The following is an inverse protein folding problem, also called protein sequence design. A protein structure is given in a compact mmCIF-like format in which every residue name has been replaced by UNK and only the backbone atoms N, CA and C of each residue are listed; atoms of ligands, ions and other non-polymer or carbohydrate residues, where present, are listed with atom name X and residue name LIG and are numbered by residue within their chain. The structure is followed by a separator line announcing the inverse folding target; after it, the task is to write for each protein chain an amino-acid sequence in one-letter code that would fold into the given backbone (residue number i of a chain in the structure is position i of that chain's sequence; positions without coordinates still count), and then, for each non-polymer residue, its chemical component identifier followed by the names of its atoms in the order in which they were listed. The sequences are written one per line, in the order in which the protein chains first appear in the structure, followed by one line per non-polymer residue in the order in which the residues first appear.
data_IF_135077940374
#
_entry.id   IF_135077940374
#
_cell.length_a   1.000
_cell.length_b   1.000
_cell.length_c   1.000
_cell.angle_alpha   90.00
_cell.angle_beta   90.00
_cell.angle_gamma   90.00
#
_symmetry.space_group_name_H-M   'P 1'
#
loop_
_entity.id
_entity.type
_entity.pdbx_description
1 polymer ?
#
# COMPACT_ATOMS: atom_id res chain seq x y z
N UNK A 1 57.47 17.59 20.95
CA UNK A 1 58.50 17.54 21.35
C UNK A 1 58.17 16.60 22.63
N UNK A 2 58.81 15.54 22.77
CA UNK A 2 58.96 14.55 24.09
C UNK A 2 57.62 13.19 24.12
N UNK A 3 57.06 12.05 24.59
CA UNK A 3 58.40 10.68 24.74
C UNK A 3 57.18 10.09 24.67
N UNK A 4 56.67 8.47 23.38
CA UNK A 4 57.97 6.83 24.23
C UNK A 4 57.32 6.49 25.39
N UNK A 5 56.97 5.45 24.96
CA UNK A 5 57.25 4.08 25.96
C UNK A 5 56.70 3.71 27.27
N UNK A 6 56.21 2.83 27.44
CA UNK A 6 56.89 1.27 27.54
C UNK A 6 55.50 0.32 28.09
N UNK A 7 55.20 -0.88 27.30
CA UNK A 7 55.85 -2.07 27.77
C UNK A 7 55.63 -2.89 29.18
N UNK A 8 54.66 -3.74 29.14
CA UNK A 8 55.32 -5.05 30.24
C UNK A 8 54.59 -5.88 29.80
N UNK A 9 55.16 -6.98 28.96
CA UNK A 9 55.29 -8.11 29.55
C UNK A 9 55.97 -8.75 30.82
N UNK A 10 55.58 -9.69 31.57
CA UNK A 10 56.28 -10.64 32.18
C UNK A 10 55.57 -11.69 32.64
N UNK A 11 55.23 -12.76 32.15
CA UNK A 11 55.93 -14.23 33.17
C UNK A 11 55.25 -14.67 33.99
N UNK A 12 54.10 -15.71 34.09
CA UNK A 12 55.01 -17.27 34.37
C UNK A 12 54.26 -17.88 35.53
N UNK A 13 53.57 -18.99 35.41
CA UNK A 13 54.68 -20.18 35.58
C UNK A 13 53.99 -21.55 35.44
N UNK A 14 54.26 -22.66 34.97
CA UNK A 14 54.24 -23.95 35.18
C UNK A 14 52.61 -24.88 36.15
N UNK A 15 51.81 -25.25 35.42
CA UNK A 15 52.09 -27.17 35.78
C UNK A 15 51.35 -28.10 34.91
N UNK A 16 52.90 -28.79 34.61
CA UNK A 16 52.56 -30.31 33.56
C UNK A 16 51.63 -31.35 34.41
N UNK A 17 50.76 -32.09 33.98
CA UNK A 17 50.73 -33.34 34.12
C UNK A 17 49.85 -34.02 32.89
N UNK A 18 50.83 -34.44 31.93
CA UNK A 18 50.84 -35.99 31.85
C UNK A 18 49.31 -36.68 31.27
N UNK A 19 49.45 -37.42 30.42
CA UNK A 19 49.05 -38.94 30.21
C UNK A 19 47.79 -39.51 29.78
N UNK A 20 47.42 -39.88 28.95
CA UNK A 20 46.85 -41.15 28.21
C UNK A 20 45.30 -40.79 27.57
N UNK A 21 45.09 -40.43 26.22
CA UNK A 21 44.87 -41.63 25.37
C UNK A 21 43.41 -42.16 26.02
N UNK A 22 42.52 -42.14 24.87
CA UNK A 22 41.41 -42.50 23.99
C UNK A 22 40.07 -42.21 24.02
N UNK A 23 40.07 -42.53 22.58
CA UNK A 23 38.89 -42.79 22.06
C UNK A 23 37.41 -42.29 21.86
N UNK A 24 36.68 -41.98 20.62
CA UNK A 24 35.19 -41.42 20.02
C UNK A 24 34.82 -40.02 20.37
N UNK A 25 34.93 -39.46 19.24
CA UNK A 25 33.92 -38.81 18.18
C UNK A 25 32.74 -39.45 18.79
N UNK A 26 32.12 -38.77 19.49
CA UNK A 26 30.40 -38.95 19.68
C UNK A 26 29.10 -37.99 20.57
N UNK A 27 29.53 -36.92 20.66
CA UNK A 27 28.19 -35.61 21.47
C UNK A 27 28.42 -34.66 20.85
N UNK A 28 28.02 -34.39 19.40
CA UNK A 28 27.11 -33.18 19.28
C UNK A 28 25.77 -33.64 20.08
N UNK A 29 25.76 -32.17 20.70
CA UNK A 29 24.58 -31.70 21.78
C UNK A 29 23.52 -31.79 20.26
N UNK A 30 22.41 -32.83 20.82
CA UNK A 30 21.27 -32.25 20.30
C UNK A 30 20.42 -31.35 20.51
N UNK A 31 20.61 -30.00 20.15
CA UNK A 31 19.70 -29.33 20.76
C UNK A 31 18.53 -29.64 19.98
N UNK A 32 17.21 -30.60 20.97
CA UNK A 32 15.95 -30.22 20.75
C UNK A 32 15.34 -28.91 20.72
N UNK A 33 15.58 -28.66 19.55
CA UNK A 33 14.97 -26.81 19.33
C UNK A 33 13.31 -27.62 18.99
N UNK A 34 12.32 -28.03 20.41
CA UNK A 34 11.34 -27.62 20.59
C UNK A 34 10.76 -26.43 19.30
N UNK A 35 10.56 -27.01 18.02
CA UNK A 35 9.53 -26.15 17.47
C UNK A 35 8.14 -26.64 17.95
N UNK A 36 7.73 -26.12 19.10
CA UNK A 36 6.07 -26.02 18.79
C UNK A 36 5.77 -25.05 18.11
N UNK A 37 4.96 -26.09 16.57
CA UNK A 37 4.25 -25.61 15.49
C UNK A 37 3.69 -24.83 16.25
N UNK A 38 3.70 -23.56 16.81
CA UNK A 38 2.51 -22.60 16.99
C UNK A 38 1.40 -22.65 15.68
N UNK A 39 -0.05 -22.73 16.13
CA UNK A 39 -0.87 -23.18 15.00
C UNK A 39 -0.65 -21.71 13.98
N UNK A 40 -0.62 -21.76 12.83
CA UNK A 40 -0.24 -21.30 11.32
C UNK A 40 -1.69 -20.04 11.86
N UNK A 41 -1.44 -19.17 12.69
CA UNK A 41 -2.75 -17.55 12.97
C UNK A 41 -2.72 -16.94 11.66
N UNK A 42 -3.53 -18.01 11.08
CA UNK A 42 -4.45 -16.92 9.85
C UNK A 42 -4.37 -15.56 10.46
N UNK A 43 -4.11 -14.38 10.18
CA UNK A 43 -4.67 -12.88 10.30
C UNK A 43 -5.32 -12.73 9.41
N UNK A 44 -6.69 -11.52 9.54
CA UNK A 44 -6.96 -10.99 8.44
C UNK A 44 -7.30 -9.85 8.41
N UNK A 45 -6.31 -9.05 7.25
CA UNK A 45 -6.67 -7.55 7.40
C UNK A 45 -7.53 -7.45 6.52
N UNK A 46 -7.93 -6.22 6.68
CA UNK A 46 -8.80 -5.01 6.04
C UNK A 46 -7.94 -3.61 6.47
N UNK A 47 -8.12 -2.68 4.69
CA UNK A 47 -7.35 -1.39 4.89
C UNK A 47 -7.31 -1.29 3.08
N UNK A 48 -7.30 0.14 3.04
CA UNK A 48 -7.27 0.79 1.62
C UNK A 48 -5.60 0.46 1.37
N UNK A 49 -5.59 0.04 -0.03
CA UNK A 49 -4.24 -0.40 -0.79
C UNK A 49 -3.56 1.11 -1.11
N UNK A 50 -2.37 1.66 -0.36
CA UNK A 50 -1.62 3.11 -0.59
C UNK A 50 -0.87 2.70 -1.92
N UNK A 51 0.03 1.43 -2.04
CA UNK A 51 0.70 1.37 -3.07
C UNK A 51 0.89 0.04 -3.12
N UNK A 52 0.85 -0.30 -4.89
CA UNK A 52 1.11 -1.39 -5.13
C UNK A 52 2.36 -1.70 -5.83
N UNK A 53 2.90 -3.30 -6.38
CA UNK A 53 3.98 -3.76 -7.08
C UNK A 53 4.00 -5.20 -7.30
N UNK A 54 4.84 -5.48 -7.94
CA UNK A 54 4.72 -7.41 -8.43
C UNK A 54 5.26 -7.66 -7.31
N UNK A 55 5.60 -7.53 -6.51
CA UNK A 55 5.63 -8.81 -5.14
C UNK A 55 4.57 -8.47 -3.96
N UNK A 56 3.89 -7.85 -3.34
CA UNK A 56 3.13 -7.11 -2.46
C UNK A 56 1.98 -5.78 -3.05
N UNK A 57 1.55 -5.48 -1.66
CA UNK A 57 0.44 -4.19 -1.37
C UNK A 57 0.69 -3.90 -0.31
N UNK A 58 0.79 -2.30 -0.31
CA UNK A 58 0.74 -1.39 0.82
C UNK A 58 -0.56 -1.50 1.36
N UNK A 59 -0.94 -1.98 2.83
CA UNK A 59 -2.18 -1.48 3.44
C UNK A 59 -1.65 -0.74 4.83
N UNK A 60 -2.07 0.13 5.49
CA UNK A 60 -1.76 1.15 6.17
C UNK A 60 -0.43 1.44 6.00
N UNK A 61 0.55 1.34 7.31
CA UNK A 61 1.67 1.39 7.54
C UNK A 61 2.34 -0.25 7.09
N UNK A 62 1.85 -1.20 6.68
CA UNK A 62 2.53 -2.47 6.63
C UNK A 62 2.76 -3.04 5.57
N UNK A 63 3.64 -3.29 5.07
CA UNK A 63 4.07 -4.11 3.61
C UNK A 63 3.47 -5.80 3.61
N UNK A 64 2.78 -5.71 2.77
CA UNK A 64 2.05 -7.20 2.88
C UNK A 64 2.66 -8.22 1.22
N UNK A 65 3.43 -9.24 1.20
CA UNK A 65 4.15 -9.91 -0.01
C UNK A 65 2.86 -11.09 -0.23
N UNK A 66 2.68 -11.04 -1.96
CA UNK A 66 2.06 -12.15 -1.88
C UNK A 66 2.80 -13.80 -1.85
N UNK A 67 2.21 -14.72 -1.51
CA UNK A 67 2.78 -15.95 -1.23
C UNK A 67 3.09 -16.94 -2.50
N UNK A 68 3.72 -17.45 -2.70
CA UNK A 68 3.86 -17.66 -3.66
C UNK A 68 2.73 -19.42 -4.35
N UNK A 69 2.15 -19.75 -3.02
CA UNK A 69 0.91 -20.76 -2.67
C UNK A 69 -0.15 -19.77 -3.30
N UNK A 70 -0.14 -18.27 -3.27
CA UNK A 70 -1.31 -17.61 -3.86
C UNK A 70 -2.38 -18.06 -5.74
N UNK A 71 -3.21 -18.74 -5.53
CA UNK A 71 -3.94 -19.57 -6.56
C UNK A 71 -4.09 -18.01 -7.72
N UNK A 72 -4.82 -17.26 -7.45
CA UNK A 72 -4.61 -16.37 -8.84
C UNK A 72 -4.46 -14.35 -7.99
N UNK A 73 -3.45 -13.78 -8.63
CA UNK A 73 -3.23 -12.35 -8.01
C UNK A 73 -4.33 -11.32 -8.85
N UNK A 74 -5.12 -11.39 -8.17
CA UNK A 74 -6.54 -10.42 -8.53
C UNK A 74 -5.55 -9.14 -8.73
N UNK A 75 -6.75 -7.88 -9.43
CA UNK A 75 -6.07 -6.92 -10.12
C UNK A 75 -6.30 -5.47 -9.11
N UNK A 76 -5.40 -5.57 -8.05
CA UNK A 76 -5.94 -4.28 -7.53
C UNK A 76 -4.69 -3.28 -7.57
N UNK A 77 -5.39 -1.80 -7.26
CA UNK A 77 -5.14 -0.77 -7.53
C UNK A 77 -5.16 -0.35 -6.56
N UNK A 78 -4.47 1.05 -6.62
CA UNK A 78 -4.02 2.61 -4.98
C UNK A 78 -5.79 2.91 -5.00
N UNK A 79 -5.61 2.93 -3.50
CA UNK A 79 -7.59 3.37 -3.34
C UNK A 79 -8.35 1.95 -3.18
N UNK A 80 -7.97 0.78 -3.79
CA UNK A 80 -8.94 -0.45 -3.70
C UNK A 80 -8.79 -0.45 -1.79
N UNK A 81 -10.18 -0.65 -1.47
CA UNK A 81 -10.71 -1.59 -0.35
C UNK A 81 -10.39 -2.87 -0.68
N UNK A 82 -9.57 -3.67 -0.17
CA UNK A 82 -9.34 -4.95 0.21
C UNK A 82 -8.99 -5.60 1.27
N UNK A 83 -9.64 -7.03 1.80
CA UNK A 83 -9.82 -7.77 2.65
C UNK A 83 -8.80 -8.86 2.67
N UNK A 84 -8.37 -9.44 2.86
CA UNK A 84 -7.25 -10.54 2.74
C UNK A 84 -6.78 -11.27 4.10
N UNK A 85 -6.08 -12.77 4.22
CA UNK A 85 -5.58 -13.48 4.89
C UNK A 85 -4.39 -13.39 4.88
N UNK A 86 -3.64 -13.28 5.96
CA UNK A 86 -2.11 -13.19 6.30
C UNK A 86 -1.66 -14.41 7.13
N UNK A 87 -0.58 -14.94 6.54
CA UNK A 87 0.12 -16.63 7.42
C UNK A 87 1.62 -15.51 7.34
N UNK A 88 2.27 -15.62 8.74
CA UNK A 88 3.64 -15.10 8.14
C UNK A 88 4.37 -13.67 7.38
N UNK A 89 3.18 -13.05 7.13
CA UNK A 89 3.59 -11.73 6.59
C UNK A 89 3.04 -11.59 5.31
N UNK A 90 2.69 -12.95 4.72
CA UNK A 90 2.32 -13.53 3.34
C UNK A 90 1.00 -13.57 3.46
N UNK A 91 0.59 -12.60 1.95
CA UNK A 91 -0.94 -13.04 1.35
C UNK A 91 -0.81 -14.45 1.14
N UNK A 92 -2.08 -15.22 1.71
CA UNK A 92 -2.46 -16.36 1.79
C UNK A 92 -3.45 -16.83 0.55
N UNK A 93 -4.64 -15.45 1.09
CA UNK A 93 -5.47 -15.23 0.10
C UNK A 93 -6.44 -14.12 0.43
N UNK A 94 -7.13 -13.67 -0.83
CA UNK A 94 -8.29 -12.69 -1.09
C UNK A 94 -9.47 -12.90 -0.75
N UNK A 95 -10.26 -12.14 0.29
CA UNK A 95 -11.48 -12.29 0.93
C UNK A 95 -12.53 -11.49 -0.37
N UNK A 96 -12.39 -10.21 -0.02
CA UNK A 96 -12.66 -9.28 -0.97
C UNK A 96 -11.69 -8.25 -1.65
N UNK A 97 -12.01 -7.85 -2.94
CA UNK A 97 -11.54 -6.74 -3.40
C UNK A 97 -12.57 -5.59 -3.89
N UNK A 98 -12.82 -4.36 -3.12
CA UNK A 98 -13.84 -3.32 -3.40
C UNK A 98 -12.39 -2.05 -4.39
N UNK A 99 -13.38 -2.27 -5.71
CA UNK A 99 -12.70 -0.98 -6.24
C UNK A 99 -13.86 0.24 -5.47
N UNK A 100 -12.79 1.16 -6.01
CA UNK A 100 -13.37 2.51 -5.67
C UNK A 100 -14.22 3.16 -6.56
N UNK A 101 -15.63 2.70 -6.16
CA UNK A 101 -16.90 3.10 -6.87
C UNK A 101 -16.40 4.18 -7.66
N UNK A 102 -15.98 5.04 -9.03
CA UNK A 102 -16.17 6.52 -9.21
C UNK A 102 -17.45 7.08 -8.99
N UNK A 103 -17.31 8.04 -8.08
CA UNK A 103 -18.60 8.57 -7.86
C UNK A 103 -19.28 9.04 -8.91
N UNK A 104 -20.69 8.34 -8.77
CA UNK A 104 -21.62 8.56 -9.62
C UNK A 104 -22.00 9.99 -9.71
N UNK A 105 -21.71 11.11 -11.03
CA UNK A 105 -22.31 11.88 -10.38
C UNK A 105 -23.46 12.14 -10.22
N UNK A 106 -23.39 13.53 -8.86
CA UNK A 106 -24.88 12.98 -7.92
C UNK A 106 -25.89 13.60 -9.50
N UNK A 107 -27.46 13.62 -9.44
CA UNK A 107 -28.39 14.30 -10.16
C UNK A 107 -28.15 15.39 -10.54
N UNK A 108 -27.94 16.45 -9.10
CA UNK A 108 -27.69 17.78 -9.77
C UNK A 108 -25.93 18.18 -10.26
N UNK A 109 -24.85 17.25 -10.05
CA UNK A 109 -24.00 18.11 -10.74
C UNK A 109 -24.28 17.56 -12.33
N UNK A 110 -25.00 16.50 -12.76
CA UNK A 110 -25.25 16.17 -14.06
C UNK A 110 -26.28 16.93 -14.70
N UNK A 111 -27.47 17.52 -13.73
CA UNK A 111 -28.07 19.01 -14.03
C UNK A 111 -27.67 20.33 -14.22
N UNK A 112 -26.62 20.37 -13.60
CA UNK A 112 -26.03 21.63 -13.73
C UNK A 112 -24.72 21.16 -14.74
N UNK A 113 -23.92 20.02 -15.26
CA UNK A 113 -23.70 19.90 -16.67
C UNK A 113 -24.02 20.24 -17.88
N UNK A 114 -25.38 19.95 -17.68
CA UNK A 114 -26.41 20.08 -18.68
C UNK A 114 -26.67 21.13 -19.09
N UNK A 115 -27.13 22.05 -17.85
CA UNK A 115 -27.09 23.38 -17.84
C UNK A 115 -26.18 24.21 -18.82
N UNK A 116 -24.90 23.91 -18.21
CA UNK A 116 -23.53 24.72 -19.16
C UNK A 116 -23.38 23.80 -20.08
N UNK A 117 -24.01 22.66 -20.70
CA UNK A 117 -23.69 22.85 -22.02
C UNK A 117 -24.72 23.55 -22.78
N UNK A 118 -25.94 23.63 -22.34
CA UNK A 118 -27.01 24.53 -22.73
C UNK A 118 -26.90 25.98 -22.99
N UNK A 119 -25.77 26.41 -22.11
CA UNK A 119 -25.84 27.66 -21.69
C UNK A 119 -24.35 28.40 -22.91
N UNK A 120 -23.49 27.46 -23.06
CA UNK A 120 -22.40 27.47 -24.20
C UNK A 120 -23.56 26.98 -25.51
N UNK A 121 -24.11 26.50 -25.74
CA UNK A 121 -24.52 26.14 -26.85
C UNK A 121 -25.98 27.80 -27.37
N UNK A 122 -26.23 28.34 -26.30
CA UNK A 122 -27.24 29.41 -26.86
C UNK A 122 -26.21 30.48 -26.90
N UNK A 123 -25.02 30.43 -26.03
CA UNK A 123 -24.33 31.71 -26.63
C UNK A 123 -23.65 31.61 -27.83
N UNK A 124 -23.11 30.69 -28.19
CA UNK A 124 -22.76 30.56 -29.81
C UNK A 124 -23.47 30.51 -30.29
N UNK A 125 -24.83 30.53 -30.25
CA UNK A 125 -26.12 30.72 -31.08
C UNK A 125 -26.14 31.86 -31.16
N UNK A 126 -26.13 32.69 -30.07
CA UNK A 126 -26.35 34.09 -30.14
C UNK A 126 -25.19 35.35 -30.63
N UNK A 127 -24.04 34.32 -30.64
CA UNK A 127 -23.11 35.22 -31.01
C UNK A 127 -22.89 34.99 -32.98
N UNK A 128 -23.49 33.80 -33.25
CA UNK A 128 -23.64 33.76 -34.71
C UNK A 128 -24.90 34.72 -35.46
N UNK A 129 -25.38 35.09 -34.55
CA UNK A 129 -26.83 35.61 -34.86
C UNK A 129 -26.76 37.03 -34.57
N UNK A 130 -26.32 37.63 -33.56
CA UNK A 130 -26.83 38.99 -33.32
C UNK A 130 -25.16 39.91 -32.70
N UNK A 131 -24.06 39.00 -33.32
CA UNK A 131 -22.30 39.34 -33.65
C UNK A 131 -22.33 39.97 -32.21
N UNK A 132 -22.90 39.79 -30.85
CA UNK A 132 -22.32 39.33 -29.13
C UNK A 132 -21.69 38.81 -28.75
N UNK A 133 -20.19 38.99 -28.40
CA UNK A 133 -19.44 37.86 -28.07
C UNK A 133 -19.85 37.77 -26.42
N UNK A 134 -20.15 36.73 -25.67
CA UNK A 134 -20.19 36.36 -24.37
C UNK A 134 -18.85 36.17 -23.91
N UNK A 135 -18.66 36.80 -22.52
CA UNK A 135 -17.71 36.28 -21.75
C UNK A 135 -18.01 35.09 -21.10
N UNK A 136 -17.07 34.50 -20.44
CA UNK A 136 -16.87 33.05 -19.98
C UNK A 136 -17.86 33.36 -18.38
N UNK A 137 -17.85 34.47 -17.81
CA UNK A 137 -18.76 35.07 -16.88
C UNK A 137 -20.55 35.26 -17.16
N UNK A 138 -20.22 35.12 -18.20
CA UNK A 138 -21.81 35.60 -18.62
C UNK A 138 -22.26 34.02 -18.84
N UNK A 139 -21.54 33.46 -19.85
CA UNK A 139 -22.05 31.91 -19.93
C UNK A 139 -22.46 31.32 -18.53
N UNK A 140 -21.61 31.22 -17.55
CA UNK A 140 -21.11 30.64 -16.17
C UNK A 140 -22.87 31.51 -15.70
N UNK A 141 -23.05 32.31 -15.78
CA UNK A 141 -24.15 33.21 -15.10
C UNK A 141 -25.46 32.68 -15.73
N UNK A 142 -25.68 32.31 -17.02
CA UNK A 142 -26.94 31.62 -17.63
C UNK A 142 -26.49 30.34 -17.86
N UNK A 143 -25.73 29.73 -17.39
CA UNK A 143 -25.95 28.14 -16.82
C UNK A 143 -26.23 27.71 -15.64
N UNK A 144 -26.04 28.71 -14.27
CA UNK A 144 -26.41 28.76 -13.27
C UNK A 144 -28.03 29.19 -13.15
N UNK A 145 -28.47 30.36 -13.99
CA UNK A 145 -30.23 30.27 -13.94
C UNK A 145 -30.95 29.44 -14.61
N UNK A 146 -30.32 28.59 -15.61
CA UNK A 146 -30.90 27.19 -16.57
C UNK A 146 -31.06 26.20 -15.37
N UNK A 147 -29.48 25.82 -14.26
CA UNK A 147 -29.86 25.39 -13.25
C UNK A 147 -30.94 25.43 -12.40
N UNK A 148 -31.26 26.57 -11.94
CA UNK A 148 -31.88 26.78 -10.88
C UNK A 148 -33.44 27.06 -11.32
N UNK A 149 -33.86 27.47 -12.81
CA UNK A 149 -34.86 26.95 -13.39
C UNK A 149 -35.54 25.52 -13.49
N UNK A 150 -34.26 24.98 -13.78
CA UNK A 150 -34.82 23.33 -13.87
C UNK A 150 -35.21 22.54 -12.56
N UNK A 151 -35.15 23.19 -11.56
CA UNK A 151 -35.26 22.69 -10.06
C UNK A 151 -37.37 23.29 -9.93
N UNK A 152 -37.44 23.72 -10.97
CA UNK A 152 -38.88 24.86 -10.59
C UNK A 152 -39.79 23.99 -11.53
#
# INVERSE_FOLDING_TARGET
MIKQINSNQAFSNKSQNNVKQNMESAMIKRINSNSSASPVSSEVITGIVQQVNDRGIKVGDRWYNYSKFLAEKPSIAVNDTVKFAVSNGFIVNFIAVEKPTEPKPSERETQLLEALRSAVKIASTLEGEVSIKFSTQDIIKLALTLFIQSDR
#
